data_IF_374928611047
#
_entry.id   IF_374928611047
#
_cell.length_a   1.000
_cell.length_b   1.000
_cell.length_c   1.000
_cell.angle_alpha   90.00
_cell.angle_beta   90.00
_cell.angle_gamma   90.00
#
_symmetry.space_group_name_H-M   'P 1'
#
loop_
_entity.id
_entity.type
_entity.pdbx_description
1 polymer ?
#
# COMPACT_ATOMS: atom_id res chain seq x y z
N UNK A 1 -15.30 -3.05 -3.26
CA UNK A 1 -13.93 -2.50 -3.61
C UNK A 1 -12.72 -2.15 -2.46
N UNK A 2 -11.94 -3.15 -2.95
CA UNK A 2 -10.63 -2.74 -2.32
C UNK A 2 -10.24 -1.48 -2.87
N UNK A 3 -9.26 -0.21 -2.00
CA UNK A 3 -8.06 0.47 -2.82
C UNK A 3 -6.83 -0.22 -2.10
N UNK A 4 -5.54 0.37 -3.32
CA UNK A 4 -4.54 0.42 -3.31
C UNK A 4 -3.60 0.85 -2.09
N UNK A 5 -3.04 0.65 -1.55
CA UNK A 5 -1.81 1.60 -0.79
C UNK A 5 -0.60 1.02 -0.45
N UNK A 6 0.38 1.63 -1.36
CA UNK A 6 1.48 1.78 -1.09
C UNK A 6 2.08 2.14 0.33
N UNK A 7 2.75 1.46 0.90
CA UNK A 7 3.66 2.00 1.95
C UNK A 7 4.91 2.35 1.34
N UNK A 8 5.06 3.84 1.49
CA UNK A 8 6.29 4.17 0.85
C UNK A 8 7.49 3.86 1.63
N UNK A 9 7.65 4.14 2.87
CA UNK A 9 8.69 3.62 3.92
C UNK A 9 9.17 2.83 3.48
N UNK A 10 8.04 1.38 3.41
CA UNK A 10 8.45 0.09 3.25
C UNK A 10 8.72 -0.52 2.05
N UNK A 11 7.79 0.00 1.42
CA UNK A 11 7.63 -0.54 -0.36
C UNK A 11 6.64 -1.46 -0.29
N UNK A 12 5.81 -1.56 0.74
CA UNK A 12 5.35 -2.81 0.55
C UNK A 12 3.63 -2.28 0.39
N UNK A 13 2.83 -3.04 -0.28
CA UNK A 13 1.57 -3.05 -0.92
C UNK A 13 0.55 -3.66 -0.29
N UNK A 14 -0.26 -3.44 0.10
CA UNK A 14 -1.97 -3.36 0.89
C UNK A 14 -2.68 -2.96 0.45
N UNK A 15 -3.95 -3.94 0.37
CA UNK A 15 -5.23 -3.80 0.22
C UNK A 15 -6.15 -3.15 1.21
N UNK A 16 -6.54 -2.13 1.12
CA UNK A 16 -7.94 -1.37 2.53
C UNK A 16 -9.22 -1.80 1.84
N UNK A 17 -10.07 -2.14 2.65
CA UNK A 17 -10.87 -2.56 2.17
C UNK A 17 -12.02 -2.07 3.89
N UNK A 18 -13.10 -1.85 3.71
CA UNK A 18 -14.55 -1.17 5.10
C UNK A 18 -12.94 -0.89 5.69
N UNK A 19 -12.41 0.26 6.12
CA UNK A 19 -11.48 0.93 6.84
C UNK A 19 -10.47 -0.15 7.79
N UNK A 20 -10.28 -1.33 6.86
CA UNK A 20 -9.08 -2.23 7.42
C UNK A 20 -8.22 -2.57 6.34
N UNK A 21 -7.17 -3.12 6.80
CA UNK A 21 -6.43 -4.52 5.95
C UNK A 21 -7.28 -5.37 5.37
N UNK A 22 -7.02 -5.68 4.18
CA UNK A 22 -7.84 -7.26 3.84
C UNK A 22 -6.57 -8.27 3.57
N UNK A 23 -6.99 -9.23 4.31
CA UNK A 23 -6.18 -10.27 4.48
C UNK A 23 -6.49 -10.78 2.79
N UNK A 24 -5.76 -11.08 1.75
CA UNK A 24 -5.94 -12.22 1.16
C UNK A 24 -5.15 -13.47 0.57
N UNK A 25 -5.61 -14.39 0.78
CA UNK A 25 -5.13 -15.79 0.93
C UNK A 25 -4.25 -16.26 2.16
N UNK A 26 -4.32 -15.82 3.50
CA UNK A 26 -3.40 -15.32 4.30
C UNK A 26 -2.21 -14.48 4.56
N UNK A 27 -2.05 -13.18 3.77
CA UNK A 27 -1.16 -12.17 3.68
C UNK A 27 -1.66 -11.14 3.46
N UNK A 28 -1.58 -10.02 4.02
CA UNK A 28 -2.00 -8.81 4.44
C UNK A 28 -1.30 -7.91 3.52
N UNK A 29 0.04 -7.96 3.20
CA UNK A 29 0.94 -7.15 2.36
C UNK A 29 1.84 -8.11 1.17
N UNK A 30 2.29 -7.04 0.13
CA UNK A 30 3.02 -7.68 -0.77
C UNK A 30 4.24 -6.75 -1.50
N UNK A 31 5.03 -7.73 -1.71
CA UNK A 31 6.50 -6.54 -1.96
C UNK A 31 6.00 -5.79 -3.46
N UNK A 32 4.99 -6.10 -4.33
CA UNK A 32 4.93 -5.00 -5.59
C UNK A 32 3.53 -5.51 -5.84
N UNK A 33 3.25 -3.91 -6.81
CA UNK A 33 1.84 -3.31 -6.64
C UNK A 33 1.43 -5.30 -7.69
N UNK A 34 2.05 -5.35 -8.45
CA UNK A 34 1.22 -6.63 -9.12
C UNK A 34 0.63 -8.01 -8.62
N UNK A 35 1.99 -8.16 -7.87
CA UNK A 35 1.39 -9.28 -6.45
C UNK A 35 0.04 -9.47 -5.95
N UNK A 36 -0.23 -8.11 -5.99
CA UNK A 36 -1.81 -7.61 -4.78
C UNK A 36 -2.53 -7.77 -5.96
N UNK A 37 -2.39 -6.85 -7.38
CA UNK A 37 -3.50 -6.89 -8.28
C UNK A 37 -4.03 -8.07 -8.54
N UNK A 38 -3.11 -9.90 -8.87
CA UNK A 38 -3.11 -10.39 -8.95
C UNK A 38 -3.51 -11.43 -7.83
N UNK A 39 -3.09 -11.34 -7.03
CA UNK A 39 -4.07 -11.99 -5.53
C UNK A 39 -5.43 -11.20 -5.11
N UNK A 40 -5.58 -9.91 -5.37
CA UNK A 40 -7.02 -9.52 -5.78
C UNK A 40 -7.64 -9.97 -6.45
N UNK A 41 -7.73 -10.17 -7.87
CA UNK A 41 -8.02 -11.11 -8.87
C UNK A 41 -8.17 -12.37 -8.69
N UNK A 42 -7.65 -13.36 -7.54
CA UNK A 42 -7.49 -14.89 -7.54
C UNK A 42 -8.83 -14.53 -6.69
N UNK A 43 -8.78 -13.58 -5.64
CA UNK A 43 -9.97 -13.46 -4.60
C UNK A 43 -11.21 -13.09 -5.06
N UNK A 44 -11.43 -12.37 -6.19
CA UNK A 44 -12.81 -11.98 -6.60
C UNK A 44 -12.60 -10.66 -5.95
N UNK A 45 -11.57 -9.43 -5.58
CA UNK A 45 -11.79 -8.19 -4.51
C UNK A 45 -11.68 -7.54 -5.77
N UNK A 46 -12.63 -6.52 -6.33
CA UNK A 46 -12.24 -5.61 -7.16
C UNK A 46 -11.87 -4.30 -6.36
N UNK A 47 -10.72 -3.87 -7.20
CA UNK A 47 -9.40 -2.84 -6.55
C UNK A 47 -10.25 -1.77 -7.61
N UNK A 48 -9.93 -0.60 -6.95
CA UNK A 48 -9.88 1.19 -7.40
C UNK A 48 -8.93 1.19 -7.98
N UNK A 49 -8.92 2.33 -9.28
CA UNK A 49 -8.02 2.47 -10.06
C UNK A 49 -6.85 3.33 -9.39
N UNK A 50 -7.49 4.30 -8.43
CA UNK A 50 -6.39 5.15 -7.43
C UNK A 50 -5.66 4.77 -6.27
N UNK A 51 -4.59 4.40 -6.24
CA UNK A 51 -3.57 4.56 -5.72
C UNK A 51 -3.17 5.29 -4.43
N UNK A 52 -3.43 4.95 -3.38
CA UNK A 52 -2.51 5.85 -1.88
C UNK A 52 -1.53 5.83 -1.98
N UNK A 53 -0.39 6.54 -2.10
CA UNK A 53 0.89 6.71 -1.44
C UNK A 53 1.25 7.19 -0.32
N UNK A 54 1.23 6.22 0.74
CA UNK A 54 1.18 7.18 1.95
C UNK A 54 2.89 7.75 2.17
N UNK A 55 3.43 8.41 2.69
CA UNK A 55 3.83 10.04 2.30
C UNK A 55 5.36 9.46 2.36
N UNK A 56 6.50 9.31 1.35
CA UNK A 56 7.60 9.17 2.28
C UNK A 56 7.85 10.75 3.18
N UNK A 57 8.36 10.13 3.97
CA UNK A 57 9.47 11.10 5.08
C UNK A 57 10.41 11.79 3.94
N UNK A 58 10.04 12.99 3.53
CA UNK A 58 11.35 13.80 2.91
C UNK A 58 12.17 14.01 4.29
N UNK A 59 13.45 12.86 4.30
CA UNK A 59 14.40 13.42 5.32
C UNK A 59 14.98 14.39 4.63
N UNK A 60 14.72 15.80 4.36
CA UNK A 60 15.20 16.83 3.54
C UNK A 60 13.96 17.89 4.34
N UNK A 61 13.46 17.19 5.23
CA UNK A 61 12.49 18.28 5.97
C UNK A 61 13.21 18.74 7.19
N UNK A 62 14.47 17.24 7.82
CA UNK A 62 15.28 17.47 8.62
C UNK A 62 16.46 18.18 8.16
N UNK A 63 16.06 20.16 7.76
CA UNK A 63 17.22 21.10 7.93
C UNK A 63 17.65 20.99 9.12
N UNK A 64 18.72 20.27 9.68
CA UNK A 64 19.74 20.71 11.04
C UNK A 64 20.36 21.74 10.49
N UNK A 65 19.67 22.69 10.50
CA UNK A 65 20.12 24.28 10.68
C UNK A 65 21.09 24.12 12.19
N UNK A 66 22.11 23.77 12.13
CA UNK A 66 22.69 23.98 13.05
C UNK A 66 24.31 25.08 12.63
N UNK A 67 23.89 26.13 13.21
CA UNK A 67 24.14 27.48 13.02
C UNK A 67 25.91 26.79 13.91
#
# INVERSE_FOLDING_TARGET
MGRIVEMAFSGLWVIRQRGALAEVGGRLCWPDRASLEQAAARAGIPLSADVVHTGRLDTDCFDTGRR
#
